data_IF_732877853753
#
_entry.id   IF_732877853753
#
_cell.length_a   1.000
_cell.length_b   1.000
_cell.length_c   1.000
_cell.angle_alpha   90.00
_cell.angle_beta   90.00
_cell.angle_gamma   90.00
#
_symmetry.space_group_name_H-M   'P 1'
#
loop_
_entity.id
_entity.type
_entity.pdbx_description
1 polymer ?
#
# COMPACT_ATOMS: atom_id res chain seq x y z
N UNK A 1 -13.22 -19.58 10.34
CA UNK A 1 -13.50 -18.45 9.40
C UNK A 1 -13.31 -17.10 10.05
N UNK A 2 -12.41 -16.22 9.79
CA UNK A 2 -12.38 -14.67 10.03
C UNK A 2 -13.29 -13.63 9.51
N UNK A 3 -14.00 -13.56 10.51
CA UNK A 3 -15.35 -12.42 10.31
C UNK A 3 -14.99 -11.09 9.70
N UNK A 4 -15.39 -11.09 8.71
CA UNK A 4 -14.41 -9.43 7.82
C UNK A 4 -15.79 -8.08 7.81
N UNK A 5 -15.69 -6.82 8.37
CA UNK A 5 -16.00 -5.84 7.95
C UNK A 5 -14.99 -4.87 7.05
N UNK A 6 -15.76 -4.42 5.92
CA UNK A 6 -14.87 -3.82 5.04
C UNK A 6 -16.26 -1.80 5.60
N UNK A 7 -15.35 -0.75 5.52
CA UNK A 7 -15.95 0.31 5.74
C UNK A 7 -15.18 0.95 4.40
N UNK A 8 -16.15 1.71 3.29
CA UNK A 8 -15.22 1.87 1.93
C UNK A 8 -15.78 0.86 1.16
N UNK A 9 -16.32 -0.36 1.28
CA UNK A 9 -16.36 -1.52 0.30
C UNK A 9 -16.27 -0.73 -1.05
N UNK A 10 -17.36 0.17 -1.73
CA UNK A 10 -17.38 0.58 -3.09
C UNK A 10 -16.52 1.21 -3.67
N UNK A 11 -15.18 2.25 -2.62
CA UNK A 11 -14.38 2.47 -3.69
C UNK A 11 -13.46 1.36 -4.34
N UNK A 12 -12.62 1.70 -4.65
CA UNK A 12 -11.36 0.90 -5.58
C UNK A 12 -10.72 0.34 -4.85
N UNK A 13 -9.89 0.14 -3.73
CA UNK A 13 -9.32 -0.14 -2.82
C UNK A 13 -10.43 -1.26 -1.81
N UNK A 14 -11.50 -0.90 -1.47
CA UNK A 14 -12.92 -1.42 -1.06
C UNK A 14 -12.72 -2.53 -1.77
N UNK A 15 -13.38 -2.32 -3.39
CA UNK A 15 -13.63 -3.25 -4.32
C UNK A 15 -12.55 -4.48 -4.42
N UNK A 16 -11.88 -4.15 -4.41
CA UNK A 16 -10.25 -4.77 -4.39
C UNK A 16 -9.80 -6.05 -3.46
N UNK A 17 -10.55 -5.07 -2.28
CA UNK A 17 -10.44 -6.52 -1.03
C UNK A 17 -11.94 -7.58 -1.30
N UNK A 18 -12.94 -6.45 -1.37
CA UNK A 18 -14.12 -7.35 -1.52
C UNK A 18 -13.50 -8.99 -2.90
N UNK A 19 -13.05 -8.24 -3.69
CA UNK A 19 -12.64 -9.28 -4.84
C UNK A 19 -11.46 -10.30 -4.02
N UNK A 20 -10.67 -9.97 -3.48
CA UNK A 20 -9.35 -10.97 -2.54
C UNK A 20 -10.21 -11.64 -1.80
N UNK A 21 -10.97 -11.30 -1.02
CA UNK A 21 -11.40 -11.89 0.54
C UNK A 21 -12.78 -12.95 0.05
N UNK A 22 -13.60 -12.79 -0.75
CA UNK A 22 -14.38 -13.45 -1.99
C UNK A 22 -13.75 -14.77 -2.00
N UNK A 23 -12.63 -14.74 -2.31
CA UNK A 23 -11.58 -16.27 -2.85
C UNK A 23 -11.29 -16.90 -1.77
N UNK A 24 -11.31 -16.15 -0.34
CA UNK A 24 -10.05 -16.76 0.53
C UNK A 24 -10.81 -17.41 1.71
N UNK A 25 -10.47 -18.80 1.61
CA UNK A 25 -10.61 -19.54 2.50
C UNK A 25 -11.15 -19.42 3.91
N UNK A 26 -10.37 -18.96 4.34
CA UNK A 26 -10.03 -18.35 5.95
C UNK A 26 -11.07 -17.23 6.51
N UNK A 27 -11.17 -16.52 5.50
CA UNK A 27 -12.07 -15.39 6.07
C UNK A 27 -13.84 -15.04 5.22
N UNK A 28 -14.71 -14.58 5.70
CA UNK A 28 -15.87 -14.09 5.04
C UNK A 28 -16.38 -12.57 5.57
N UNK A 29 -17.06 -12.07 4.66
CA UNK A 29 -17.05 -10.65 4.47
C UNK A 29 -18.84 -10.71 5.30
N UNK A 30 -18.62 -9.90 6.32
CA UNK A 30 -20.09 -9.94 7.20
C UNK A 30 -20.61 -8.38 7.21
N UNK A 31 -19.69 -7.72 6.34
CA UNK A 31 -20.25 -6.17 6.37
C UNK A 31 -19.31 -5.39 5.23
N UNK A 32 -20.58 -4.76 4.21
CA UNK A 32 -20.05 -4.25 2.97
C UNK A 32 -20.52 -2.80 3.11
N UNK A 33 -19.24 -1.80 3.76
CA UNK A 33 -19.92 -0.43 4.50
C UNK A 33 -20.15 0.38 3.21
N UNK A 34 -21.21 1.33 2.76
CA UNK A 34 -21.04 2.45 2.17
C UNK A 34 -21.90 3.39 2.25
N UNK A 35 -21.28 4.24 2.35
CA UNK A 35 -22.05 5.96 2.56
C UNK A 35 -22.99 6.24 1.41
N UNK A 36 -22.74 5.86 -0.05
CA UNK A 36 -23.34 6.12 -1.15
C UNK A 36 -24.55 5.17 -1.49
N UNK A 37 -24.36 3.76 -1.13
CA UNK A 37 -24.93 2.74 -1.30
C UNK A 37 -25.99 2.59 -0.67
N UNK A 38 -25.82 2.83 0.64
CA UNK A 38 -26.92 2.23 2.29
C UNK A 38 -27.77 1.28 1.32
N UNK A 39 -28.26 0.05 1.54
CA UNK A 39 -29.52 -0.91 1.30
C UNK A 39 -29.34 -0.91 -0.37
N UNK A 40 -28.56 -1.10 -1.10
CA UNK A 40 -28.49 -1.02 -2.32
C UNK A 40 -27.70 -2.60 -2.20
N UNK A 41 -28.06 -3.46 -4.23
CA UNK A 41 -27.39 -4.56 -3.77
C UNK A 41 -25.37 -4.55 -4.15
N UNK A 42 -24.77 -5.13 -3.25
CA UNK A 42 -23.07 -4.77 -3.84
C UNK A 42 -22.92 -4.96 -5.35
N UNK A 43 -23.63 -6.11 -6.10
CA UNK A 43 -23.57 -6.24 -7.43
C UNK A 43 -24.35 -5.06 -8.47
N UNK A 44 -25.27 -4.61 -7.70
CA UNK A 44 -25.52 -3.35 -8.50
C UNK A 44 -24.46 -2.02 -9.14
N UNK A 45 -23.56 -2.06 -7.77
CA UNK A 45 -22.92 -1.27 -7.91
C UNK A 45 -21.20 -1.35 -8.70
N UNK A 46 -21.36 -3.30 -8.36
CA UNK A 46 -19.88 -3.81 -9.36
C UNK A 46 -20.58 -4.50 -9.91
N UNK A 47 -20.60 -4.80 -11.22
CA UNK A 47 -21.44 -5.85 -11.89
C UNK A 47 -21.20 -7.11 -12.25
N UNK A 48 -19.96 -7.31 -12.41
CA UNK A 48 -18.85 -8.10 -12.40
C UNK A 48 -19.16 -9.17 -11.38
N UNK A 49 -19.79 -8.77 -10.01
CA UNK A 49 -19.99 -9.70 -8.80
C UNK A 49 -21.35 -10.17 -9.00
N UNK A 50 -22.84 -9.92 -10.05
CA UNK A 50 -23.34 -10.71 -10.06
C UNK A 50 -23.28 -12.15 -9.78
N UNK A 51 -24.62 -12.54 -9.19
CA UNK A 51 -24.29 -14.03 -8.77
C UNK A 51 -22.83 -14.51 -7.90
N UNK A 52 -22.44 -13.79 -7.41
CA UNK A 52 -21.32 -14.10 -6.87
C UNK A 52 -21.22 -13.26 -5.27
N UNK A 53 -21.41 -12.24 -5.65
CA UNK A 53 -21.69 -11.86 -3.83
C UNK A 53 -23.21 -11.01 -3.69
N UNK A 54 -24.24 -11.74 -3.32
CA UNK A 54 -25.40 -11.28 -2.88
C UNK A 54 -25.50 -10.69 -1.52
N UNK A 55 -24.93 -9.65 -1.30
CA UNK A 55 -24.84 -8.80 -0.19
C UNK A 55 -25.47 -7.65 -0.33
N UNK A 56 -26.09 -7.01 0.64
CA UNK A 56 -26.64 -5.33 0.81
C UNK A 56 -25.62 -4.37 1.25
N UNK A 57 -25.55 -3.43 0.66
CA UNK A 57 -24.57 -2.08 1.37
C UNK A 57 -24.96 -1.89 2.61
N UNK A 58 -24.50 -1.52 3.45
CA UNK A 58 -24.49 -1.02 4.59
C UNK A 58 -24.02 -0.03 5.23
N UNK A 59 -24.28 0.80 6.22
CA UNK A 59 -23.30 2.40 6.68
C UNK A 59 -22.34 1.86 7.23
N UNK A 60 -21.70 2.80 7.94
CA UNK A 60 -20.15 3.04 8.26
C UNK A 60 -20.38 3.05 9.74
N UNK A 61 -21.55 2.49 10.63
CA UNK A 61 -21.38 2.36 11.99
C UNK A 61 -20.73 1.57 13.13
N UNK A 62 -19.25 2.26 12.97
CA UNK A 62 -18.36 1.31 13.76
C UNK A 62 -18.40 0.31 14.74
N UNK A 63 -19.71 0.65 15.50
CA UNK A 63 -19.71 0.38 17.02
C UNK A 63 -20.70 -1.01 16.52
N UNK A 64 -21.62 -0.93 15.92
CA UNK A 64 -22.51 -2.35 15.43
C UNK A 64 -21.52 -2.81 14.77
N UNK A 65 -20.63 -3.03 14.04
CA UNK A 65 -20.00 -3.69 12.97
C UNK A 65 -18.87 -4.31 13.91
N UNK A 66 -18.45 -3.69 15.07
CA UNK A 66 -17.52 -4.38 15.59
C UNK A 66 -17.87 -5.37 16.80
N UNK A 67 -19.01 -5.61 17.00
CA UNK A 67 -19.98 -6.70 17.78
C UNK A 67 -20.30 -8.03 16.96
N UNK A 68 -20.23 -7.75 15.44
CA UNK A 68 -20.10 -8.65 14.33
C UNK A 68 -19.21 -9.26 13.72
N UNK A 69 -18.09 -8.76 13.81
CA UNK A 69 -16.82 -9.10 13.01
C UNK A 69 -15.50 -9.50 13.96
N UNK A 70 -14.63 -9.27 13.22
CA UNK A 70 -13.42 -9.49 14.13
C UNK A 70 -12.11 -8.91 13.50
N UNK A 71 -12.35 -8.14 12.00
CA UNK A 71 -11.48 -7.50 11.86
C UNK A 71 -12.45 -6.35 11.19
N UNK A 72 -11.81 -5.05 10.91
CA UNK A 72 -12.19 -4.02 10.39
C UNK A 72 -11.77 -3.17 9.10
N UNK A 73 -11.49 -3.74 7.96
CA UNK A 73 -10.62 -2.34 6.68
C UNK A 73 -11.41 -1.26 6.80
N UNK A 74 -10.65 -0.29 7.14
CA UNK A 74 -11.09 0.85 6.38
C UNK A 74 -10.72 1.51 5.18
N UNK A 75 -11.40 1.39 4.25
CA UNK A 75 -10.95 2.07 2.55
C UNK A 75 -11.23 3.39 2.47
N UNK A 76 -11.09 4.39 3.19
CA UNK A 76 -11.83 5.55 3.43
C UNK A 76 -10.99 6.77 2.88
N UNK A 77 -11.58 7.83 2.63
CA UNK A 77 -10.38 9.35 2.75
C UNK A 77 -9.86 9.33 3.97
N UNK A 78 -9.00 9.98 4.55
CA UNK A 78 -8.32 10.49 5.20
C UNK A 78 -9.18 11.26 6.42
N UNK A 79 -8.59 10.95 8.02
CA UNK A 79 -9.56 11.35 9.08
C UNK A 79 -11.03 10.65 9.19
N UNK A 80 -11.14 9.74 8.44
CA UNK A 80 -12.46 9.47 8.84
C UNK A 80 -12.17 8.35 9.92
N UNK A 81 -10.84 7.28 9.17
CA UNK A 81 -10.43 5.99 10.49
C UNK A 81 -10.21 6.45 11.66
N UNK A 82 -9.32 7.26 11.91
CA UNK A 82 -9.50 8.60 13.05
C UNK A 82 -10.40 9.03 13.87
N UNK A 83 -11.34 9.42 13.23
CA UNK A 83 -12.80 10.15 13.67
C UNK A 83 -13.93 8.76 14.54
N UNK A 84 -13.32 7.08 13.81
CA UNK A 84 -14.23 6.11 14.32
C UNK A 84 -13.40 5.39 15.55
N UNK A 85 -12.10 5.40 15.17
CA UNK A 85 -11.58 4.69 16.13
C UNK A 85 -11.17 4.91 17.49
N UNK A 86 -11.93 4.26 18.46
CA UNK A 86 -11.88 4.61 20.06
C UNK A 86 -11.08 3.11 20.69
N UNK A 87 -11.30 3.21 22.15
CA UNK A 87 -10.49 2.37 22.82
C UNK A 87 -11.76 0.78 23.06
N UNK A 88 -13.28 1.45 22.61
CA UNK A 88 -14.13 0.28 23.08
C UNK A 88 -13.93 -0.50 21.55
N UNK A 89 -14.05 -0.06 20.56
CA UNK A 89 -13.75 -0.45 19.52
C UNK A 89 -12.82 -1.39 19.66
N UNK A 90 -11.04 -1.13 19.40
CA UNK A 90 -10.04 -1.82 19.21
C UNK A 90 -9.72 -2.59 20.45
N UNK A 91 -10.67 -2.75 21.85
CA UNK A 91 -10.77 -3.82 22.48
C UNK A 91 -11.81 -4.77 22.14
N UNK A 92 -12.24 -5.00 21.12
CA UNK A 92 -13.62 -6.18 20.52
C UNK A 92 -13.27 -6.35 19.10
N UNK A 93 -12.25 -5.91 18.14
CA UNK A 93 -12.01 -6.44 16.82
C UNK A 93 -10.55 -5.56 16.60
N UNK A 94 -9.78 -6.37 15.76
CA UNK A 94 -8.94 -5.77 15.35
C UNK A 94 -9.13 -4.67 13.59
N UNK A 95 -8.56 -3.67 13.33
CA UNK A 95 -8.57 -2.28 12.37
C UNK A 95 -7.22 -2.59 11.62
N UNK A 96 -7.74 -2.67 10.41
CA UNK A 96 -6.14 -1.88 9.14
C UNK A 96 -6.91 -1.61 8.70
N UNK A 97 -6.49 -0.19 8.24
CA UNK A 97 -6.48 1.46 7.80
C UNK A 97 -5.88 1.59 6.80
N UNK A 98 -6.51 1.41 5.93
CA UNK A 98 -5.67 1.50 4.16
C UNK A 98 -5.79 3.14 4.42
N UNK A 99 -6.49 4.27 4.62
CA UNK A 99 -6.39 5.35 5.04
C UNK A 99 -4.83 6.02 5.01
N UNK A 100 -4.57 7.25 5.40
CA UNK A 100 -3.31 7.34 5.63
C UNK A 100 -3.35 8.18 7.34
N UNK A 101 -4.05 7.74 8.36
CA UNK A 101 -4.53 8.30 9.48
C UNK A 101 -3.14 7.95 10.49
N UNK A 102 -2.86 6.73 10.50
CA UNK A 102 -2.30 5.85 11.30
C UNK A 102 -0.51 5.80 11.07
N UNK A 103 -0.57 6.60 9.67
CA UNK A 103 1.21 6.10 9.02
C UNK A 103 1.95 6.68 9.42
N UNK A 104 2.22 7.74 9.60
CA UNK A 104 2.79 8.76 10.28
C UNK A 104 3.15 8.89 11.85
N UNK A 105 3.77 9.04 12.23
CA UNK A 105 4.22 8.69 14.23
C UNK A 105 4.31 10.53 14.35
N UNK A 106 4.47 11.17 13.43
CA UNK A 106 4.76 12.60 13.93
C UNK A 106 3.31 13.63 13.50
N UNK A 107 2.28 13.61 14.64
CA UNK A 107 1.37 14.13 14.50
C UNK A 107 1.21 15.99 13.70
N UNK A 108 2.18 16.57 14.13
CA UNK A 108 2.21 17.87 13.34
C UNK A 108 2.52 17.12 12.06
N UNK A 109 3.35 16.32 11.42
CA UNK A 109 3.67 16.40 10.10
C UNK A 109 3.26 15.51 9.68
N UNK A 110 1.38 15.01 10.20
CA UNK A 110 0.37 14.34 9.23
C UNK A 110 -0.50 15.68 9.36
N UNK A 111 -0.39 16.59 10.06
CA UNK A 111 -1.83 17.47 10.04
C UNK A 111 -1.29 18.55 9.20
N UNK A 112 0.29 19.39 8.89
CA UNK A 112 0.88 19.75 7.83
C UNK A 112 0.53 19.42 6.95
N UNK A 113 1.18 17.39 6.37
CA UNK A 113 1.04 17.25 5.27
C UNK A 113 -0.33 17.11 4.38
N UNK A 114 -1.63 16.19 5.65
CA UNK A 114 -3.08 16.38 5.17
C UNK A 114 -3.63 17.79 5.12
N UNK A 115 -3.52 18.18 6.38
CA UNK A 115 -4.27 19.69 5.79
C UNK A 115 -5.30 19.52 6.92
N UNK A 116 -5.61 18.33 7.82
CA UNK A 116 -6.75 18.11 8.87
C UNK A 116 -5.69 17.86 10.21
N UNK A 117 -6.92 17.90 11.14
CA UNK A 117 -6.40 17.53 12.50
C UNK A 117 -7.25 16.24 13.07
N UNK A 118 -6.29 15.37 13.22
CA UNK A 118 -5.85 13.98 13.93
C UNK A 118 -6.97 13.60 14.97
N UNK A 119 -7.73 13.14 14.66
CA UNK A 119 -9.18 13.33 15.63
C UNK A 119 -8.47 12.22 16.85
N UNK A 120 -7.76 11.07 16.66
CA UNK A 120 -7.27 10.23 17.90
C UNK A 120 -6.03 9.91 17.87
N UNK A 121 -5.08 10.98 18.12
CA UNK A 121 -3.79 10.76 18.17
C UNK A 121 -2.91 9.83 19.31
N UNK A 122 -3.93 9.40 20.37
CA UNK A 122 -3.27 8.61 20.84
C UNK A 122 -3.25 7.62 20.73
N UNK A 123 -3.72 6.94 19.81
CA UNK A 123 -3.52 5.19 19.08
C UNK A 123 -2.38 5.57 17.91
N UNK A 124 -1.78 6.51 17.70
CA UNK A 124 -1.04 6.84 16.47
C UNK A 124 0.21 5.88 16.97
N UNK A 125 0.84 6.16 18.16
CA UNK A 125 1.71 5.47 18.70
C UNK A 125 2.00 3.71 18.87
N UNK A 126 0.43 3.66 19.35
CA UNK A 126 0.40 1.95 19.18
C UNK A 126 0.06 1.01 17.45
N UNK A 127 0.03 1.94 16.56
CA UNK A 127 -0.35 1.48 15.47
C UNK A 127 0.95 1.38 14.77
N UNK A 128 0.62 -0.08 13.85
CA UNK A 128 2.33 -0.79 13.42
C UNK A 128 1.78 -0.05 12.27
N UNK A 129 2.81 -0.01 11.34
CA UNK A 129 2.87 0.35 10.04
C UNK A 129 3.21 -1.00 9.03
N UNK A 130 1.79 -1.35 8.40
CA UNK A 130 1.78 -3.03 7.90
C UNK A 130 2.62 -3.34 6.79
N UNK A 131 4.00 -3.07 6.47
CA UNK A 131 4.38 -3.22 5.15
C UNK A 131 5.67 -4.93 6.00
N UNK A 132 4.88 -5.56 5.96
CA UNK A 132 4.74 -7.63 6.47
C UNK A 132 6.55 -7.68 6.36
N UNK A 133 7.01 -7.34 5.17
CA UNK A 133 8.55 -7.58 4.57
C UNK A 133 9.06 -7.04 6.20
N UNK A 134 8.65 -5.87 6.72
CA UNK A 134 10.00 -5.41 7.52
C UNK A 134 9.14 -4.95 8.60
N UNK A 135 7.62 -5.09 8.98
CA UNK A 135 7.50 -5.10 10.21
C UNK A 135 7.11 -6.43 10.44
N UNK A 136 6.98 -7.35 10.11
CA UNK A 136 6.20 -8.91 10.81
C UNK A 136 6.03 -8.85 11.94
N UNK A 137 6.91 -8.94 12.89
CA UNK A 137 6.52 -9.78 14.00
C UNK A 137 5.61 -8.57 14.96
N UNK A 138 5.95 -7.29 14.55
CA UNK A 138 4.88 -6.12 15.17
C UNK A 138 3.91 -6.29 14.64
N UNK A 139 3.40 -6.27 13.26
CA UNK A 139 2.03 -6.80 12.53
C UNK A 139 1.42 -8.22 13.55
N UNK A 140 1.65 -9.15 13.85
CA UNK A 140 1.10 -10.63 14.39
C UNK A 140 0.55 -9.83 15.72
N UNK A 141 1.19 -9.35 16.21
CA UNK A 141 0.73 -8.67 17.53
C UNK A 141 -0.08 -7.36 17.58
N UNK A 142 -0.38 -6.73 16.75
CA UNK A 142 -0.80 -5.31 16.54
C UNK A 142 -2.44 -5.54 16.53
N UNK A 143 -3.40 -5.21 17.11
CA UNK A 143 -4.94 -4.09 17.02
C UNK A 143 -5.12 -3.49 16.38
N UNK A 144 -4.81 -2.87 15.64
CA UNK A 144 -4.33 -1.35 14.73
C UNK A 144 -3.15 -1.31 13.99
N UNK A 145 -3.17 -0.97 12.81
CA UNK A 145 -2.33 -1.77 11.46
C UNK A 145 -2.52 -0.53 10.47
N UNK A 146 -1.70 0.25 10.20
CA UNK A 146 -1.48 1.41 9.09
C UNK A 146 -1.38 0.57 8.13
N UNK A 147 -2.05 0.37 6.90
CA UNK A 147 -1.49 -0.14 5.60
C UNK A 147 -0.61 0.82 4.83
N UNK A 148 0.36 0.57 4.69
CA UNK A 148 0.92 1.44 3.61
C UNK A 148 0.17 2.14 2.32
N UNK A 149 0.56 3.77 1.96
CA UNK A 149 0.20 4.13 0.60
C UNK A 149 1.00 3.36 -0.60
N UNK A 150 0.24 3.28 -1.94
CA UNK A 150 0.88 2.35 -2.99
C UNK A 150 2.25 2.81 -3.42
N UNK A 151 2.25 3.54 -3.38
CA UNK A 151 3.73 4.30 -3.80
C UNK A 151 4.72 4.51 -2.95
N UNK A 152 4.38 4.23 -1.64
CA UNK A 152 5.16 3.95 -0.24
C UNK A 152 5.84 2.53 -0.27
N UNK A 153 4.66 2.01 -0.35
CA UNK A 153 4.86 0.28 -0.92
C UNK A 153 5.68 -0.43 -1.80
N UNK A 154 5.91 0.62 -2.50
CA UNK A 154 6.88 0.33 -3.91
C UNK A 154 8.39 0.69 -3.71
N UNK A 155 8.39 2.23 -3.09
CA UNK A 155 9.37 2.78 -3.09
C UNK A 155 10.15 2.06 -1.91
N UNK A 156 9.77 2.41 -1.04
CA UNK A 156 10.08 1.43 0.31
C UNK A 156 10.64 0.38 -0.01
N UNK A 157 9.79 -1.04 -0.06
CA UNK A 157 10.95 -1.88 -0.50
C UNK A 157 12.11 -2.13 -1.48
N UNK A 158 11.47 -1.42 -2.58
CA UNK A 158 12.72 -0.84 -3.57
C UNK A 158 13.74 -0.43 -3.03
N UNK A 159 14.20 0.60 -2.44
CA UNK A 159 15.33 1.16 -1.64
C UNK A 159 15.85 0.47 -0.22
N UNK A 160 14.81 0.06 0.56
CA UNK A 160 15.00 -0.31 1.80
C UNK A 160 16.18 -1.71 2.58
N UNK A 161 16.39 -2.37 0.94
CA UNK A 161 17.92 -3.49 1.91
C UNK A 161 19.46 -2.39 1.68
N UNK A 162 19.15 -1.30 0.70
CA UNK A 162 20.37 -0.25 0.67
C UNK A 162 20.59 0.68 1.70
N UNK A 163 19.74 1.50 1.84
CA UNK A 163 19.15 2.37 2.85
C UNK A 163 19.61 1.72 4.29
N UNK A 164 19.65 -0.02 4.75
CA UNK A 164 19.48 -0.47 5.70
C UNK A 164 20.77 -0.51 5.75
N UNK A 165 21.87 -0.75 4.70
CA UNK A 165 23.08 -1.20 4.94
C UNK A 165 24.30 -0.18 4.51
N UNK A 166 23.04 1.16 4.19
CA UNK A 166 24.38 2.01 4.33
C UNK A 166 24.64 2.49 2.75
N UNK A 167 24.32 1.76 1.87
CA UNK A 167 25.16 1.76 0.61
C UNK A 167 24.48 3.22 -0.49
N UNK A 168 23.60 3.84 -0.21
CA UNK A 168 23.07 4.65 -0.78
C UNK A 168 23.68 5.74 0.24
N UNK A 169 23.91 7.01 -0.47
CA UNK A 169 23.60 7.91 0.23
C UNK A 169 22.46 9.28 0.38
N UNK A 170 21.38 8.43 0.82
CA UNK A 170 20.09 8.64 1.36
C UNK A 170 19.76 10.73 0.88
N UNK A 171 20.93 11.24 1.50
CA UNK A 171 20.89 13.20 1.24
C UNK A 171 20.38 13.13 -0.81
N UNK A 172 21.05 12.53 -1.50
CA UNK A 172 20.74 12.20 -2.95
C UNK A 172 19.77 11.16 -3.68
N UNK A 173 18.45 10.69 -2.69
CA UNK A 173 17.79 9.98 -2.95
C UNK A 173 16.59 10.89 -4.04
N UNK A 174 16.35 10.50 -5.49
CA UNK A 174 15.59 10.81 -5.55
C UNK A 174 14.47 9.43 -6.20
N UNK A 175 13.05 9.85 -6.24
CA UNK A 175 11.93 8.87 -6.82
C UNK A 175 11.23 9.63 -7.62
N UNK A 176 11.03 8.79 -8.46
CA UNK A 176 10.11 9.30 -9.69
C UNK A 176 9.45 7.98 -10.11
N UNK A 177 8.37 8.48 -9.86
CA UNK A 177 7.38 7.16 -9.87
C UNK A 177 5.81 7.41 -10.67
N UNK A 178 5.50 6.95 -11.69
CA UNK A 178 4.56 6.58 -12.25
C UNK A 178 3.49 5.57 -11.87
N UNK A 179 2.26 6.07 -12.17
CA UNK A 179 1.05 5.52 -11.43
C UNK A 179 0.01 5.42 -12.49
N UNK A 180 -1.05 3.68 -12.79
CA UNK A 180 -2.16 3.71 -12.68
C UNK A 180 -3.40 4.76 -12.75
N UNK A 181 -4.28 5.10 -13.36
CA UNK A 181 -5.54 5.60 -13.41
C UNK A 181 -6.00 5.65 -11.83
N UNK A 182 -6.39 4.68 -11.37
CA UNK A 182 -6.98 3.96 -10.29
C UNK A 182 -6.55 4.45 -9.19
N UNK A 183 -5.27 4.79 -8.78
CA UNK A 183 -4.62 5.39 -7.79
C UNK A 183 -5.05 6.38 -7.36
N UNK A 184 -5.42 7.48 -8.22
CA UNK A 184 -6.22 8.54 -7.48
C UNK A 184 -7.97 8.59 -6.61
N UNK A 185 -8.31 7.17 -6.79
CA UNK A 185 -9.20 6.49 -6.22
C UNK A 185 -10.85 6.66 -7.24
N UNK A 186 -11.97 5.80 -6.70
CA UNK A 186 -13.24 6.04 -8.08
C UNK A 186 -14.27 7.67 -8.23
N UNK A 187 -13.29 8.40 -7.02
CA UNK A 187 -14.40 9.76 -6.68
C UNK A 187 -14.25 10.54 -8.70
N UNK A 188 -15.69 11.27 -9.28
CA UNK A 188 -15.49 11.60 -10.08
C UNK A 188 -14.99 13.06 -10.31
N UNK A 189 -13.76 13.49 -11.11
CA UNK A 189 -12.84 14.29 -10.89
C UNK A 189 -12.43 15.13 -12.57
N UNK A 190 -12.80 16.15 -12.99
CA UNK A 190 -12.08 16.42 -14.55
C UNK A 190 -10.71 15.47 -14.38
N UNK A 191 -9.95 15.98 -14.08
CA UNK A 191 -8.74 15.56 -13.98
C UNK A 191 -8.34 13.90 -14.56
N UNK A 192 -9.73 12.75 -13.89
CA UNK A 192 -9.74 11.71 -13.80
C UNK A 192 -10.62 11.04 -15.20
N UNK A 193 -11.48 11.91 -15.83
CA UNK A 193 -11.91 11.87 -17.10
C UNK A 193 -11.49 11.16 -18.38
N UNK A 194 -12.14 10.21 -19.15
CA UNK A 194 -11.38 9.35 -20.04
C UNK A 194 -10.81 10.38 -20.87
N UNK A 195 -11.02 11.55 -21.14
CA UNK A 195 -10.50 12.08 -22.30
C UNK A 195 -9.45 13.07 -21.65
N UNK A 196 -9.55 13.30 -20.54
CA UNK A 196 -8.60 14.03 -19.73
C UNK A 196 -7.22 13.21 -19.37
N UNK A 197 -7.21 11.71 -19.48
CA UNK A 197 -6.17 10.71 -18.89
C UNK A 197 -5.42 10.07 -20.32
N UNK A 198 -6.57 10.07 -21.30
CA UNK A 198 -6.34 9.30 -22.16
C UNK A 198 -5.06 9.69 -23.22
N UNK A 199 -3.85 8.56 -23.37
CA UNK A 199 -2.96 9.66 -24.35
C UNK A 199 -2.35 10.81 -23.44
N UNK A 200 -2.26 10.79 -22.14
CA UNK A 200 -2.11 12.19 -21.78
C UNK A 200 -1.10 11.55 -20.45
N UNK A 201 0.16 11.96 -20.14
CA UNK A 201 0.71 11.71 -18.90
C UNK A 201 1.17 13.02 -18.28
N UNK A 202 1.18 12.85 -16.92
CA UNK A 202 1.18 14.24 -16.43
C UNK A 202 1.94 14.26 -14.96
N UNK A 203 2.89 14.76 -14.32
CA UNK A 203 3.15 15.16 -12.75
C UNK A 203 2.16 15.59 -12.02
N UNK A 204 1.73 15.41 -10.86
CA UNK A 204 0.95 15.98 -9.94
C UNK A 204 1.60 15.80 -8.40
N UNK A 205 1.29 17.00 -7.64
CA UNK A 205 1.55 16.87 -6.07
C UNK A 205 3.18 17.39 -6.28
N UNK A 206 3.87 17.45 -6.99
CA UNK A 206 5.16 17.67 -7.25
C UNK A 206 6.01 18.41 -5.49
N UNK A 207 6.73 18.20 -4.96
CA UNK A 207 7.28 18.46 -3.81
C UNK A 207 6.01 18.84 -2.33
N UNK A 208 4.89 18.10 -3.04
CA UNK A 208 3.16 18.89 -1.82
C UNK A 208 2.91 17.04 -1.70
N UNK A 209 3.43 16.14 -2.33
CA UNK A 209 2.50 15.05 -2.22
C UNK A 209 2.40 14.13 -1.08
N UNK A 210 1.65 13.46 -0.33
CA UNK A 210 1.34 13.45 0.49
C UNK A 210 2.10 11.66 1.46
N UNK A 211 2.34 11.25 0.11
CA UNK A 211 3.39 10.28 0.43
C UNK A 211 4.84 10.43 0.59
N UNK A 212 5.19 11.90 0.72
CA UNK A 212 6.42 11.83 0.57
C UNK A 212 7.03 11.81 2.57
N UNK A 213 6.11 12.49 3.33
CA UNK A 213 6.68 12.02 4.50
C UNK A 213 6.75 10.55 5.09
N UNK A 214 5.85 9.75 4.60
CA UNK A 214 5.51 8.25 5.02
C UNK A 214 6.84 7.49 4.12
N UNK A 215 7.27 8.04 3.27
CA UNK A 215 8.79 6.95 2.77
C UNK A 215 9.83 7.46 3.32
N UNK A 216 9.84 8.85 3.48
CA UNK A 216 11.16 9.63 4.35
C UNK A 216 10.93 9.09 6.13
N UNK A 217 10.13 9.09 6.61
CA UNK A 217 9.72 8.84 7.95
C UNK A 217 10.54 6.86 7.80
N UNK A 218 10.23 6.03 6.64
CA UNK A 218 10.38 4.53 6.79
C UNK A 218 11.63 4.28 6.81
N UNK A 219 11.83 4.70 5.76
CA UNK A 219 13.32 5.12 4.89
C UNK A 219 14.73 5.20 6.05
N UNK A 220 14.29 6.74 6.97
CA UNK A 220 14.61 7.28 7.86
C UNK A 220 14.99 5.91 9.14
N UNK A 221 14.01 5.45 9.58
CA UNK A 221 14.36 4.14 10.32
C UNK A 221 15.02 2.84 9.57
N UNK A 222 14.96 2.61 8.48
CA UNK A 222 15.86 2.42 7.90
C UNK A 222 17.24 2.37 7.96
N UNK A 223 17.92 3.66 7.12
CA UNK A 223 19.25 4.46 7.36
C UNK A 223 19.87 4.87 8.91
N UNK A 224 18.56 4.82 10.12
CA UNK A 224 19.15 5.69 10.98
C UNK A 224 19.47 7.11 10.87
N UNK A 225 19.19 7.98 9.75
CA UNK A 225 19.24 9.10 9.72
C UNK A 225 18.00 10.22 9.22
N UNK A 226 17.87 11.17 9.42
CA UNK A 226 17.00 11.82 9.00
C UNK A 226 16.85 12.31 7.49
N UNK A 227 15.99 11.62 7.14
CA UNK A 227 16.19 11.88 5.23
C UNK A 227 15.29 12.87 4.77
N UNK A 228 15.48 13.63 4.26
CA UNK A 228 14.66 14.25 3.35
C UNK A 228 14.95 14.24 1.32
N UNK A 229 13.93 13.86 0.77
CA UNK A 229 14.42 13.26 -0.65
C UNK A 229 13.70 14.06 -1.81
N UNK A 230 13.55 13.65 -2.90
CA UNK A 230 12.66 14.44 -3.64
C UNK A 230 11.74 13.36 -4.15
N UNK A 231 10.53 13.24 -3.94
CA UNK A 231 9.49 12.38 -4.32
C UNK A 231 8.49 12.58 -5.71
N UNK A 232 8.55 12.86 -7.15
CA UNK A 232 7.94 13.13 -7.96
C UNK A 232 6.95 11.62 -8.60
N UNK A 233 5.56 11.89 -8.03
CA UNK A 233 4.58 11.31 -8.84
C UNK A 233 4.18 11.14 -9.65
N UNK A 234 3.71 11.02 -10.77
CA UNK A 234 3.21 10.75 -12.53
C UNK A 234 1.80 10.02 -12.41
N UNK A 235 0.88 10.86 -12.97
CA UNK A 235 -0.39 9.49 -13.52
C UNK A 235 -0.29 9.46 -14.88
N UNK A 236 -0.08 8.14 -15.53
CA UNK A 236 0.06 7.53 -17.16
C UNK A 236 -1.21 7.06 -17.19
N UNK A 237 -1.94 6.82 -18.55
CA UNK A 237 -2.74 6.42 -19.40
C UNK A 237 -3.12 5.23 -19.01
N UNK A 238 -2.86 4.12 -17.39
CA UNK A 238 -3.38 2.69 -17.68
C UNK A 238 -4.14 3.00 -16.50
N UNK A 239 -5.02 1.70 -16.39
CA UNK A 239 -5.60 1.43 -15.51
C UNK A 239 -4.49 1.55 -13.74
N UNK A 240 -3.58 0.33 -13.99
CA UNK A 240 -3.26 -0.44 -12.35
C UNK A 240 -1.77 -0.40 -12.87
N UNK A 241 -1.23 -0.52 -12.26
CA UNK A 241 0.71 -0.73 -11.91
C UNK A 241 1.03 0.70 -11.29
N UNK A 242 2.32 0.63 -10.73
CA UNK A 242 3.41 1.48 -10.13
C UNK A 242 4.17 0.90 -10.89
N UNK A 243 5.39 2.02 -11.45
CA UNK A 243 6.71 2.29 -11.84
C UNK A 243 7.26 3.16 -11.11
N UNK A 244 8.01 2.78 -9.90
CA UNK A 244 9.25 3.68 -8.99
C UNK A 244 10.51 3.64 -9.74
N UNK A 245 11.38 4.35 -10.39
CA UNK A 245 12.65 4.57 -10.87
C UNK A 245 13.48 5.60 -9.59
N UNK A 246 14.23 5.13 -8.97
CA UNK A 246 14.71 5.75 -8.37
C UNK A 246 16.56 5.39 -8.73
N UNK A 247 16.90 7.16 -7.56
CA UNK A 247 18.41 7.20 -7.85
C UNK A 247 19.11 7.47 -7.05
N UNK A 248 19.86 7.21 -6.61
CA UNK A 248 21.16 7.61 -5.61
C UNK A 248 22.42 7.36 -5.77
N UNK A 249 23.38 8.52 -4.88
CA UNK A 249 24.82 8.04 -5.17
C UNK A 249 25.12 6.77 -4.41
N UNK A 250 25.89 6.43 -4.41
CA UNK A 250 26.90 5.24 -3.64
C UNK A 250 27.80 5.55 -2.94
N UNK A 251 27.77 5.66 -1.43
CA UNK A 251 28.23 5.81 -0.62
C UNK A 251 30.13 4.99 -0.54
N UNK A 252 29.62 3.98 -1.54
CA UNK A 252 31.51 3.26 -1.70
C UNK A 252 31.03 2.76 -3.41
N UNK A 253 32.82 2.36 -3.40
CA UNK A 253 32.01 1.31 -5.34
C UNK A 253 31.95 0.07 -4.34
N UNK A 254 30.89 -0.42 -5.16
CA UNK A 254 30.43 -1.89 -5.32
C UNK A 254 30.11 -2.27 -6.88
N UNK A 255 30.60 -3.57 -6.44
CA UNK A 255 29.62 -4.74 -7.54
C UNK A 255 28.56 -4.74 -7.74
N UNK A 256 27.89 -5.68 -8.72
CA UNK A 256 26.45 -6.06 -8.78
C UNK A 256 26.54 -7.00 -7.98
N UNK A 257 27.27 -8.37 -8.22
CA UNK A 257 27.08 -9.21 -7.28
C UNK A 257 27.17 -9.07 -5.48
N UNK A 258 27.66 -7.43 -5.19
CA UNK A 258 27.57 -7.21 -3.95
C UNK A 258 26.02 -6.88 -3.18
N UNK A 259 25.50 -6.27 -4.31
CA UNK A 259 24.06 -5.27 -4.18
C UNK A 259 23.52 -6.17 -4.39
N UNK A 260 23.23 -7.35 -5.59
CA UNK A 260 22.04 -8.48 -5.67
C UNK A 260 22.43 -9.56 -4.12
N UNK A 261 23.96 -9.44 -3.57
CA UNK A 261 24.12 -10.29 -2.15
C UNK A 261 22.81 -9.39 -0.88
N UNK A 262 23.14 -8.06 -1.34
CA UNK A 262 22.28 -7.12 -0.41
C UNK A 262 20.68 -7.74 -0.17
N UNK A 263 19.98 -7.60 -1.60
CA UNK A 263 18.70 -7.99 -1.78
C UNK A 263 18.41 -8.76 -1.12
N UNK A 264 19.06 -10.17 -2.04
CA UNK A 264 19.21 -11.52 -1.61
C UNK A 264 19.23 -12.04 0.11
N UNK A 265 20.07 -11.28 0.57
CA UNK A 265 19.85 -10.90 2.29
C UNK A 265 18.39 -10.85 2.83
N UNK A 266 17.66 -10.09 2.24
CA UNK A 266 16.45 -9.11 3.17
C UNK A 266 15.42 -10.09 2.35
N UNK A 267 15.50 -10.28 0.62
CA UNK A 267 14.11 -10.78 0.02
C UNK A 267 14.00 -12.54 -0.48
N UNK A 268 15.31 -13.07 0.10
CA UNK A 268 15.39 -14.33 -0.68
C UNK A 268 14.39 -15.07 -0.09
N UNK A 269 13.73 -15.01 1.19
CA UNK A 269 12.51 -15.51 1.73
C UNK A 269 11.24 -15.00 1.92
N UNK A 270 11.14 -13.64 1.07
CA UNK A 270 9.90 -13.11 1.07
C UNK A 270 8.74 -13.97 -0.37
N UNK A 271 7.81 -14.24 0.11
CA UNK A 271 7.30 -14.78 -1.07
C UNK A 271 6.86 -13.65 -2.61
N UNK A 272 6.45 -12.60 -1.89
CA UNK A 272 6.17 -11.40 -2.74
C UNK A 272 6.96 -10.59 -3.14
N UNK A 273 7.76 -10.83 -2.99
CA UNK A 273 9.57 -10.34 -3.78
C UNK A 273 10.04 -10.38 -4.37
N UNK A 274 10.05 -10.11 -6.09
CA UNK A 274 10.97 -10.90 -6.91
C UNK A 274 12.06 -9.98 -7.26
N UNK A 275 13.41 -10.49 -6.85
CA UNK A 275 14.78 -9.70 -7.53
C UNK A 275 14.95 -10.59 -8.81
N UNK A 276 14.59 -9.70 -9.67
CA UNK A 276 14.78 -10.02 -11.45
C UNK A 276 16.14 -10.26 -11.54
N UNK A 277 16.24 -11.25 -12.64
CA UNK A 277 17.43 -11.73 -13.11
C UNK A 277 18.60 -10.50 -13.97
N UNK A 278 19.59 -10.58 -13.70
CA UNK A 278 20.13 -9.55 -13.79
C UNK A 278 19.96 -8.83 -15.65
N UNK A 279 19.94 -7.53 -15.37
CA UNK A 279 19.59 -6.56 -16.48
C UNK A 279 18.14 -7.03 -17.32
N UNK A 280 17.09 -7.59 -16.28
CA UNK A 280 16.10 -7.47 -16.58
C UNK A 280 15.39 -6.50 -16.05
N UNK A 281 14.71 -5.29 -16.59
CA UNK A 281 13.51 -4.53 -16.25
C UNK A 281 12.17 -4.70 -15.93
N UNK A 282 12.19 -4.50 -14.19
CA UNK A 282 10.35 -4.87 -13.82
C UNK A 282 9.60 -3.98 -14.67
N UNK A 283 8.27 -4.55 -14.78
CA UNK A 283 7.33 -3.67 -15.63
C UNK A 283 5.77 -3.95 -15.18
N UNK A 284 4.99 -3.11 -15.24
CA UNK A 284 3.87 -3.19 -14.35
C UNK A 284 2.72 -4.38 -15.16
N UNK A 285 2.57 -4.54 -16.25
CA UNK A 285 1.99 -6.36 -16.62
C UNK A 285 2.40 -7.21 -15.92
N UNK A 286 4.15 -7.37 -15.70
CA UNK A 286 4.45 -8.39 -15.07
C UNK A 286 4.02 -9.10 -13.38
N UNK A 287 2.90 -8.16 -13.21
CA UNK A 287 2.89 -7.68 -11.42
C UNK A 287 1.03 -7.63 -11.34
N UNK A 288 0.29 -7.12 -12.47
CA UNK A 288 -0.55 -6.60 -12.55
C UNK A 288 -2.04 -7.66 -11.88
N UNK A 289 -2.80 -7.53 -11.10
CA UNK A 289 -3.99 -8.30 -10.10
C UNK A 289 -3.09 -9.26 -9.25
N UNK A 290 -1.81 -8.98 -9.17
CA UNK A 290 -1.43 -10.03 -7.91
C UNK A 290 -0.61 -9.44 -6.93
N UNK A 291 -0.21 -9.80 -5.81
CA UNK A 291 0.47 -9.44 -5.08
C UNK A 291 2.29 -8.99 -4.61
N UNK A 292 2.63 -9.66 -6.40
CA UNK A 292 4.08 -9.54 -6.76
C UNK A 292 4.63 -8.18 -6.41
N UNK A 293 6.10 -8.29 -6.19
CA UNK A 293 6.95 -6.65 -6.23
C UNK A 293 7.69 -7.46 -7.44
N UNK A 294 8.44 -6.62 -8.31
CA UNK A 294 9.40 -6.95 -9.09
C UNK A 294 9.90 -5.85 -8.91
N UNK A 295 11.67 -6.32 -8.25
CA UNK A 295 12.82 -5.36 -8.19
C UNK A 295 13.79 -5.81 -9.41
N UNK A 296 14.63 -4.86 -9.26
CA UNK A 296 15.81 -4.89 -10.36
C UNK A 296 16.71 -3.47 -9.54
N UNK A 297 17.82 -3.67 -10.25
CA UNK A 297 18.89 -2.36 -10.22
C UNK A 297 19.97 -2.37 -11.07
N UNK A 298 20.57 -1.29 -11.42
CA UNK A 298 21.58 -0.77 -12.24
C UNK A 298 22.71 0.15 -11.41
N UNK A 299 23.99 -0.30 -11.45
CA UNK A 299 25.03 0.59 -11.38
C UNK A 299 24.87 0.99 -12.30
N UNK A 300 25.42 2.90 -12.76
CA UNK A 300 25.96 3.52 -13.52
C UNK A 300 27.34 4.15 -13.11
N UNK A 301 28.61 3.37 -13.46
CA UNK A 301 30.19 3.50 -13.15
C UNK A 301 30.10 5.13 -13.74
N UNK A 302 29.74 5.33 -14.71
CA UNK A 302 29.86 7.30 -15.36
C UNK A 302 29.59 8.11 -14.28
N UNK A 303 28.47 8.08 -13.53
CA UNK A 303 27.59 8.70 -12.52
C UNK A 303 28.25 8.40 -10.69
N UNK A 304 28.76 7.50 -10.93
CA UNK A 304 28.78 6.69 -9.33
C UNK A 304 27.63 6.92 -9.00
N UNK A 305 26.07 6.20 -9.49
CA UNK A 305 24.93 6.20 -8.95
C UNK A 305 24.34 4.84 -9.42
N UNK A 306 23.54 4.76 -8.38
CA UNK A 306 22.78 3.19 -8.74
C UNK A 306 21.46 3.70 -8.92
N UNK A 307 20.72 3.40 -9.93
CA UNK A 307 19.26 3.09 -10.68
C UNK A 307 18.58 2.39 -9.92
N UNK A 308 18.04 2.20 -9.08
CA UNK A 308 16.82 1.23 -8.44
C UNK A 308 15.28 1.51 -8.81
N UNK A 309 14.67 0.10 -9.51
CA UNK A 309 13.62 0.08 -10.17
C UNK A 309 13.15 -1.13 -9.28
N UNK A 310 11.48 -0.58 -9.41
CA UNK A 310 10.48 -1.71 -8.42
C UNK A 310 9.15 -1.57 -9.41
N UNK A 311 7.95 -2.88 -9.08
CA UNK A 311 7.17 -2.18 -9.80
C UNK A 311 5.76 -3.28 -9.43
N UNK A 312 4.85 -2.67 -8.71
CA UNK A 312 3.62 -3.74 -8.51
C UNK A 312 2.13 -3.32 -9.09
N UNK A 313 1.22 -4.10 -8.69
CA UNK A 313 -0.01 -3.17 -8.94
C UNK A 313 -0.08 -2.19 -7.74
N UNK A 314 -1.01 -1.32 -7.88
CA UNK A 314 -1.02 -0.30 -7.21
C UNK A 314 -2.31 -0.69 -5.89
N UNK A 315 -3.34 -1.53 -6.63
CA UNK A 315 -4.38 -1.73 -6.27
C UNK A 315 -4.27 -2.92 -5.36
N UNK A 316 -3.72 -4.17 -5.65
CA UNK A 316 -3.06 -5.63 -4.77
C UNK A 316 -2.11 -5.35 -3.45
N UNK A 317 -0.49 -5.17 -4.37
CA UNK A 317 0.34 -5.10 -3.31
C UNK A 317 0.55 -3.60 -2.69
N UNK A 318 -0.47 -2.39 -3.55
CA UNK A 318 0.20 -1.01 -2.77
C UNK A 318 -1.19 -0.93 -2.26
N UNK A 319 -2.37 -1.63 -2.14
CA UNK A 319 -3.60 -1.51 -1.51
C UNK A 319 -4.26 -2.88 -0.23
N UNK A 320 -4.71 -3.11 -1.06
CA UNK A 320 -5.93 -4.30 -0.62
C UNK A 320 -5.12 -5.46 -0.42
N UNK A 321 -4.22 -6.20 -1.14
CA UNK A 321 -3.48 -7.08 -0.96
C UNK A 321 -2.14 -6.99 -0.21
N UNK A 322 -1.86 -5.94 0.41
CA UNK A 322 -0.99 -5.77 1.66
C UNK A 322 -1.88 -5.58 2.64
N UNK A 323 -3.11 -5.30 2.47
CA UNK A 323 -3.90 -5.20 3.89
C UNK A 323 -4.21 -6.59 4.33
N UNK A 324 -4.55 -7.60 3.04
CA UNK A 324 -5.13 -8.99 3.48
C UNK A 324 -3.63 -9.79 4.13
N UNK A 325 -2.80 -9.35 3.59
CA UNK A 325 -1.01 -9.99 3.95
C UNK A 325 -1.15 -9.61 5.11
N UNK A 326 -1.48 -8.42 5.89
CA UNK A 326 -1.59 -7.80 7.41
C UNK A 326 -2.76 -8.59 7.98
N UNK A 327 -3.46 -8.70 7.54
CA UNK A 327 -4.58 -9.32 8.20
C UNK A 327 -4.52 -11.41 8.40
N UNK A 328 -3.53 -11.65 7.48
CA UNK A 328 -3.21 -13.09 7.39
C UNK A 328 -2.25 -13.29 8.66
N UNK A 329 -1.39 -12.21 9.15
CA UNK A 329 -0.43 -12.31 9.82
C UNK A 329 -1.15 -12.38 11.55
N UNK A 330 -2.20 -10.90 11.51
CA UNK A 330 -2.68 -11.00 12.46
C UNK A 330 -3.46 -11.83 13.63
N UNK A 331 -4.17 -12.44 12.10
CA UNK A 331 -4.98 -13.88 13.12
C UNK A 331 -3.62 -15.12 12.64
N UNK A 332 -2.72 -15.14 12.44
CA UNK A 332 -1.68 -16.49 12.53
C UNK A 332 -1.64 -17.28 11.10
N UNK A 333 -2.92 -17.03 10.22
CA UNK A 333 -2.71 -17.77 9.07
C UNK A 333 -1.60 -17.68 7.76
N UNK A 334 -1.59 -18.31 6.94
CA UNK A 334 0.05 -18.30 6.46
C UNK A 334 -0.06 -17.21 5.44
N UNK A 335 0.70 -15.71 5.38
CA UNK A 335 1.00 -14.95 4.57
C UNK A 335 0.35 -14.54 3.75
N UNK A 336 0.43 -15.59 2.78
CA UNK A 336 0.32 -15.53 1.50
C UNK A 336 -1.37 -16.48 1.32
N UNK A 337 -2.13 -16.54 2.41
CA UNK A 337 -3.28 -17.30 1.78
C UNK A 337 -4.50 -16.24 0.82
N UNK A 338 -4.97 -16.80 0.30
CA UNK A 338 -5.76 -15.65 -0.95
C UNK A 338 -5.12 -15.05 -1.41
N UNK A 339 -3.46 -15.14 -1.53
CA UNK A 339 -3.23 -13.58 -2.51
C UNK A 339 -2.59 -14.30 -3.43
N UNK A 340 -2.29 -16.27 -3.62
CA UNK A 340 -0.98 -16.73 -4.41
C UNK A 340 -1.89 -16.90 -5.81
N UNK A 341 -2.30 -15.27 -6.69
CA UNK A 341 -2.77 -14.30 -7.75
C UNK A 341 -1.58 -14.96 -8.45
N UNK A 342 -2.07 -15.40 -9.33
CA UNK A 342 -0.96 -15.47 -10.93
C UNK A 342 -1.56 -14.09 -11.41
N UNK A 343 -0.01 -12.92 -11.85
CA UNK A 343 -0.40 -11.92 -12.70
C UNK A 343 -0.78 -11.74 -14.07
N UNK A 344 -2.03 -11.14 -14.28
CA UNK A 344 -2.60 -11.34 -15.75
C UNK A 344 -1.84 -10.42 -16.52
N UNK A 345 -1.72 -11.66 -17.83
CA UNK A 345 -1.19 -11.12 -19.11
C UNK A 345 -1.83 -11.62 -20.00
N UNK A 346 -2.23 -11.09 -21.35
CA UNK A 346 -1.86 -9.52 -21.86
C UNK A 346 -2.33 -8.45 -21.06
#
# INVERSE_FOLDING_TARGET
MIKVGIIGATGYAGGELVRILTGHKEAEIKWFGSRSYIDQKYASVYQNMFQIVDATCMDDNMDELAKQVDVIFTATPQGLCASLVNENILSKVKIIDLSADFRIKDVATYEKWYGIEHKSPQFIEEAVYGLCEINREDVKNARLVANPGCYTTCSILTAYPLAKEGIIDMSTLIIDAKSGTSGAGRSAKVANLYCEVNENMKVYGVATHRHTPEIEEQLGYASGENVVLNFTPHLVPMNRGILATEYAKLTKDVTYDEVKAIYDKYYANEKFIRVLEKDVCPETKWVEGSNYVDINFKIDPRTNRIIMMGAIDNLVKGAAGQAVQNMNLMFGLKESEGLELVPMFP
#
